data_IF_736089119291
#
_entry.id   IF_736089119291
#
_cell.length_a   1.000
_cell.length_b   1.000
_cell.length_c   1.000
_cell.angle_alpha   90.00
_cell.angle_beta   90.00
_cell.angle_gamma   90.00
#
_symmetry.space_group_name_H-M   'P 1'
#
loop_
_entity.id
_entity.type
_entity.pdbx_description
1 polymer ?
#
# COMPACT_ATOMS: atom_id res chain seq x y z
N UNK A 1 -0.47 9.73 -21.98
CA UNK A 1 -1.22 9.72 -21.21
C UNK A 1 -1.36 10.73 -19.90
N UNK A 2 -2.07 11.09 -20.29
CA UNK A 2 -2.22 12.12 -18.52
C UNK A 2 -2.82 10.91 -17.71
N UNK A 3 -1.43 11.07 -16.75
CA UNK A 3 -1.30 10.37 -15.14
C UNK A 3 -3.03 10.47 -14.57
N UNK A 4 -3.90 9.47 -14.08
CA UNK A 4 -5.14 9.66 -13.60
C UNK A 4 -4.68 10.36 -12.55
N UNK A 5 -6.05 11.72 -12.49
CA UNK A 5 -5.97 12.08 -10.84
C UNK A 5 -5.49 11.09 -9.70
N UNK A 6 -6.44 9.84 -9.58
CA UNK A 6 -6.47 8.87 -8.49
C UNK A 6 -4.80 8.31 -8.61
N UNK A 7 -4.33 7.98 -10.09
CA UNK A 7 -3.09 7.48 -9.77
C UNK A 7 -2.03 8.56 -9.29
N UNK A 8 -2.01 9.81 -9.03
CA UNK A 8 -1.07 10.55 -9.01
C UNK A 8 -1.20 10.57 -7.18
N UNK A 9 -2.65 11.12 -6.42
CA UNK A 9 -2.59 10.78 -5.35
C UNK A 9 -2.16 9.35 -4.66
N UNK A 10 -2.52 8.39 -5.26
CA UNK A 10 -2.22 7.24 -5.03
C UNK A 10 -0.19 6.76 -4.65
N UNK A 11 0.38 7.17 -5.74
CA UNK A 11 1.49 7.56 -5.47
C UNK A 11 2.36 8.18 -4.65
N UNK A 12 1.94 9.14 -4.42
CA UNK A 12 1.99 10.68 -3.36
C UNK A 12 2.03 9.54 -2.25
N UNK A 13 0.70 8.62 -1.89
CA UNK A 13 0.51 8.26 -1.00
C UNK A 13 0.97 7.02 -0.20
N UNK A 14 1.90 6.89 -0.88
CA UNK A 14 2.55 5.44 -0.59
C UNK A 14 3.73 5.66 0.17
N UNK A 15 4.58 6.95 0.28
CA UNK A 15 5.07 6.91 1.61
C UNK A 15 4.83 7.01 3.13
N UNK A 16 3.28 7.55 2.62
CA UNK A 16 2.53 7.81 4.28
C UNK A 16 2.22 5.95 4.70
N UNK A 17 1.81 5.06 3.46
CA UNK A 17 2.13 3.52 3.90
C UNK A 17 3.06 2.91 4.58
N UNK A 18 4.15 3.41 4.08
CA UNK A 18 6.07 3.02 4.79
C UNK A 18 6.02 4.00 6.05
N UNK A 19 5.75 5.04 6.15
CA UNK A 19 5.30 5.96 7.34
C UNK A 19 4.45 5.15 8.97
N UNK A 20 3.34 5.25 8.05
CA UNK A 20 2.55 4.13 9.28
C UNK A 20 2.65 2.79 9.78
N UNK A 21 3.40 2.06 8.73
CA UNK A 21 4.07 0.90 9.34
C UNK A 21 5.20 0.69 10.17
N UNK A 22 5.96 2.10 10.08
CA UNK A 22 7.25 2.93 10.74
C UNK A 22 6.82 3.25 12.16
N UNK A 23 5.37 3.79 12.00
CA UNK A 23 4.69 4.50 13.03
C UNK A 23 4.36 3.12 14.67
N UNK A 24 3.66 1.84 13.95
CA UNK A 24 3.00 1.22 14.73
C UNK A 24 3.58 -0.42 14.66
N UNK A 25 4.43 -0.49 14.05
CA UNK A 25 5.51 -1.27 13.80
C UNK A 25 6.44 -1.52 15.38
N UNK A 26 6.15 -2.30 15.95
CA UNK A 26 7.04 -2.95 17.07
C UNK A 26 8.36 -3.40 17.49
N UNK A 27 9.54 -2.61 16.18
CA UNK A 27 10.54 -2.99 16.32
C UNK A 27 11.60 -1.84 16.10
N UNK A 28 12.60 -1.91 15.86
CA UNK A 28 13.69 -0.72 15.60
C UNK A 28 13.60 -0.68 14.07
N UNK A 29 13.80 0.40 13.72
CA UNK A 29 13.68 0.46 11.67
C UNK A 29 14.09 -0.25 10.95
N UNK A 30 15.59 -0.51 11.32
CA UNK A 30 16.41 -1.84 10.52
C UNK A 30 15.57 -2.92 10.56
N UNK A 31 15.16 -3.21 11.68
CA UNK A 31 14.30 -4.09 11.91
C UNK A 31 12.75 -4.43 11.38
N UNK A 32 12.27 -3.85 11.26
CA UNK A 32 11.27 -3.45 10.29
C UNK A 32 11.28 -2.91 8.84
N UNK A 33 12.87 -2.62 8.34
CA UNK A 33 12.92 -2.35 7.14
C UNK A 33 13.00 -3.89 6.73
N UNK A 34 13.46 -5.10 7.25
CA UNK A 34 14.10 -6.01 6.62
C UNK A 34 12.61 -7.33 6.59
N UNK A 35 11.51 -6.64 7.92
CA UNK A 35 10.30 -7.35 8.05
C UNK A 35 9.92 -6.84 6.68
N UNK A 36 9.98 -5.51 5.92
CA UNK A 36 9.18 -5.11 4.61
C UNK A 36 9.22 -5.98 3.67
N UNK A 37 10.68 -6.07 3.12
CA UNK A 37 11.59 -6.38 2.13
C UNK A 37 11.36 -8.36 2.34
N UNK A 38 11.59 -8.78 3.27
CA UNK A 38 11.48 -10.54 3.28
C UNK A 38 9.53 -10.91 3.01
N UNK A 39 8.87 -9.64 3.41
CA UNK A 39 7.56 -9.84 2.78
C UNK A 39 7.17 -9.92 1.78
N UNK A 40 8.00 -8.88 0.36
CA UNK A 40 7.95 -8.56 -0.48
C UNK A 40 8.22 -9.62 -1.28
N UNK A 41 9.35 -10.07 -1.03
CA UNK A 41 9.67 -11.82 -1.58
C UNK A 41 9.22 -12.73 -1.29
N UNK A 42 8.23 -12.75 0.26
CA UNK A 42 7.76 -14.38 0.50
C UNK A 42 6.37 -14.11 -0.13
N UNK A 43 5.73 -12.62 0.03
CA UNK A 43 4.40 -12.51 -0.60
C UNK A 43 4.61 -12.50 -2.41
N UNK A 44 5.33 -12.29 -2.81
CA UNK A 44 5.73 -11.79 -4.45
C UNK A 44 5.11 -10.56 -4.69
N UNK A 45 5.29 -9.80 -3.88
CA UNK A 45 4.91 -8.29 -3.95
C UNK A 45 5.85 -7.57 -4.84
N UNK A 46 7.06 -8.10 -5.34
CA UNK A 46 8.20 -7.30 -6.08
C UNK A 46 9.17 -8.37 -5.24
N UNK A 47 10.94 -7.30 -5.49
CA UNK A 47 11.81 -7.94 -5.95
C UNK A 47 12.62 -7.16 -5.19
N UNK A 48 12.93 -6.91 -3.98
CA UNK A 48 14.16 -5.59 -3.16
C UNK A 48 15.46 -6.61 -3.79
N UNK A 49 16.18 -5.49 -4.37
CA UNK A 49 17.22 -5.95 -5.09
C UNK A 49 18.04 -5.56 -3.97
N UNK A 50 18.25 -4.90 -2.94
CA UNK A 50 19.01 -5.07 -1.44
C UNK A 50 17.63 -5.18 -0.61
N UNK A 51 18.31 -5.54 1.03
CA UNK A 51 17.74 -5.23 1.96
C UNK A 51 17.53 -3.87 2.42
N UNK A 52 16.65 -2.90 2.52
CA UNK A 52 16.97 -1.43 2.95
C UNK A 52 17.02 -1.71 4.31
N UNK A 53 17.90 -0.76 4.75
CA UNK A 53 18.16 -0.10 6.41
C UNK A 53 17.15 0.55 7.07
N UNK A 54 17.19 0.72 8.19
CA UNK A 54 16.33 1.84 8.86
C UNK A 54 16.49 3.41 8.66
N UNK A 55 17.58 3.53 7.47
CA UNK A 55 18.03 4.64 7.37
C UNK A 55 16.94 5.21 6.07
N UNK A 56 17.16 4.27 5.24
CA UNK A 56 16.29 3.88 3.62
C UNK A 56 14.87 4.04 4.13
N UNK A 57 14.18 3.18 5.21
CA UNK A 57 13.10 3.13 5.66
C UNK A 57 12.42 4.72 6.32
N UNK A 58 12.75 4.91 7.10
CA UNK A 58 12.66 6.61 6.92
C UNK A 58 12.62 7.54 6.16
N UNK A 59 13.50 7.77 5.54
CA UNK A 59 13.41 8.54 4.24
C UNK A 59 12.28 8.23 3.16
N UNK A 60 12.16 6.96 3.22
CA UNK A 60 10.64 6.46 2.71
C UNK A 60 9.28 6.61 3.51
N UNK A 61 9.66 7.34 4.40
CA UNK A 61 8.67 7.48 5.17
C UNK A 61 8.39 9.00 5.10
N UNK A 62 8.93 9.74 4.42
CA UNK A 62 8.61 11.52 4.30
C UNK A 62 8.84 11.38 3.36
N UNK A 63 9.90 12.31 2.71
CA UNK A 63 10.04 12.94 1.09
C UNK A 63 10.39 12.45 -0.27
N UNK A 64 11.13 10.68 0.45
CA UNK A 64 11.61 9.80 -0.59
C UNK A 64 9.91 9.13 -1.13
N UNK A 65 10.17 8.94 -2.42
CA UNK A 65 8.83 8.18 -2.85
C UNK A 65 9.49 6.73 -2.85
N UNK A 66 9.05 5.72 -1.62
CA UNK A 66 9.15 4.18 -1.94
C UNK A 66 9.54 3.84 -3.49
N UNK A 67 10.16 2.66 -3.62
CA UNK A 67 9.26 1.69 -4.90
C UNK A 67 8.59 0.85 -4.01
N UNK A 68 7.84 0.76 -4.71
CA UNK A 68 6.35 -0.06 -5.35
C UNK A 68 6.39 -1.39 -4.51
N UNK A 69 6.89 -2.00 -4.27
CA UNK A 69 7.21 -3.45 -3.31
C UNK A 69 6.85 -2.58 -2.12
N UNK A 70 7.76 -1.55 -1.77
CA UNK A 70 7.66 -1.69 -0.22
C UNK A 70 6.45 -0.55 0.42
N UNK A 71 5.53 -0.17 -0.75
CA UNK A 71 4.41 0.58 -0.18
C UNK A 71 2.92 -0.86 -0.55
N UNK A 72 3.76 -2.05 -1.18
CA UNK A 72 2.74 -3.01 -0.94
C UNK A 72 2.50 -4.12 0.15
N UNK A 73 4.25 -4.04 0.35
CA UNK A 73 4.31 -4.93 1.70
C UNK A 73 4.12 -4.01 3.04
N UNK A 74 3.89 -2.49 2.72
CA UNK A 74 3.68 -2.24 3.78
C UNK A 74 1.96 -2.36 3.60
N UNK A 75 1.33 -2.14 3.24
CA UNK A 75 -0.41 -2.56 3.10
C UNK A 75 -0.45 -4.27 3.22
N UNK A 76 0.12 -4.94 3.43
CA UNK A 76 0.15 -6.40 3.17
C UNK A 76 0.26 -6.35 4.69
N UNK A 77 0.89 -6.06 5.13
CA UNK A 77 1.26 -6.20 6.47
C UNK A 77 0.47 -5.26 7.50
N UNK A 78 0.15 -3.64 7.19
CA UNK A 78 -1.09 -3.66 8.43
C UNK A 78 -2.00 -4.17 7.71
N UNK A 79 -2.69 -4.75 6.64
CA UNK A 79 -4.32 -5.57 7.02
C UNK A 79 -4.23 -6.51 7.65
N UNK A 80 -2.75 -6.90 8.95
CA UNK A 80 -2.52 -7.83 9.81
C UNK A 80 -2.59 -7.56 10.62
N UNK A 81 -2.43 -6.28 11.27
CA UNK A 81 -1.98 -5.80 12.41
C UNK A 81 -3.22 -5.66 13.20
N UNK A 82 -2.84 -6.63 14.53
CA UNK A 82 -4.79 -7.04 15.32
C UNK A 82 -5.10 -4.95 15.66
N UNK A 83 -4.25 -4.07 15.61
CA UNK A 83 -5.16 -2.97 15.94
C UNK A 83 -5.74 -2.21 15.20
N UNK A 84 -6.08 -2.93 13.58
CA UNK A 84 -7.03 -2.30 12.88
C UNK A 84 -6.71 -1.33 12.12
N UNK A 85 -5.72 -1.18 11.89
CA UNK A 85 -5.12 0.54 11.28
C UNK A 85 -5.76 0.61 10.40
N UNK A 86 -6.39 2.15 10.14
CA UNK A 86 -7.19 2.82 9.24
C UNK A 86 -6.22 3.80 8.64
N UNK A 87 -6.84 4.31 6.65
CA UNK A 87 -6.06 5.24 6.45
C UNK A 87 -5.85 6.35 7.43
N UNK A 88 -4.86 7.42 7.57
CA UNK A 88 -4.83 8.42 8.49
C UNK A 88 -5.52 10.13 7.43
N UNK A 89 -5.67 9.69 6.27
CA UNK A 89 -5.95 10.87 4.80
C UNK A 89 -6.35 10.31 3.90
N UNK A 90 -6.51 10.83 2.96
CA UNK A 90 -7.41 10.60 1.85
C UNK A 90 -6.02 10.00 0.55
N UNK A 91 -5.17 10.72 0.57
CA UNK A 91 -3.72 10.09 -0.35
C UNK A 91 -2.86 8.40 0.54
N UNK A 92 -3.31 8.44 1.64
CA UNK A 92 -3.12 7.19 2.35
C UNK A 92 -4.04 6.21 1.69
N UNK A 93 -5.56 6.69 1.80
CA UNK A 93 -6.64 5.77 1.73
C UNK A 93 -6.36 5.27 -0.34
N UNK A 94 -6.17 6.33 -0.68
CA UNK A 94 -5.64 6.12 -2.50
C UNK A 94 -4.26 5.12 -2.39
N UNK A 95 -3.10 5.19 -1.57
CA UNK A 95 -2.55 4.40 -1.57
C UNK A 95 -2.73 3.04 -1.61
N UNK A 96 -3.27 2.62 -0.37
CA UNK A 96 -4.22 1.21 0.57
C UNK A 96 -4.86 1.17 -0.92
N UNK A 97 -5.72 1.69 -1.53
CA UNK A 97 -6.63 1.10 -2.76
C UNK A 97 -5.86 0.62 -3.55
N UNK A 98 -5.02 1.38 -4.30
CA UNK A 98 -4.03 0.69 -5.11
C UNK A 98 -3.32 0.00 -4.86
N UNK A 99 -2.28 -0.51 -3.58
CA UNK A 99 -1.63 -1.62 -3.40
C UNK A 99 -2.41 -2.91 -2.90
N UNK A 100 -3.91 -2.77 -2.70
CA UNK A 100 -4.86 -4.04 -2.62
C UNK A 100 -5.35 -4.06 -3.89
N UNK A 101 -5.52 -3.29 -4.58
CA UNK A 101 -5.92 -3.45 -6.15
C UNK A 101 -4.90 -4.94 -7.09
N UNK A 102 -3.02 -4.21 -6.40
CA UNK A 102 -2.08 -4.88 -6.98
C UNK A 102 -1.66 -6.39 -6.37
N UNK A 103 -1.85 -6.13 -4.87
CA UNK A 103 -1.69 -7.51 -4.06
C UNK A 103 -2.07 -8.72 -4.53
N UNK A 104 -3.55 -8.99 -4.88
CA UNK A 104 -4.51 -9.93 -5.24
C UNK A 104 -4.85 -9.39 -6.60
N UNK A 105 -5.37 -10.62 -7.12
CA UNK A 105 -6.28 -10.54 -8.75
C UNK A 105 -7.72 -10.71 -7.99
N UNK A 106 -8.43 -9.61 -8.37
CA UNK A 106 -10.05 -9.68 -8.34
C UNK A 106 -10.38 -9.61 -9.41
N UNK A 107 -11.59 -10.82 -10.13
CA UNK A 107 -12.46 -10.70 -10.90
C UNK A 107 -13.23 -9.63 -11.02
N UNK A 108 -13.60 -8.79 -9.79
CA UNK A 108 -14.89 -8.00 -10.05
C UNK A 108 -15.11 -7.10 -8.86
N UNK A 109 -14.95 -5.78 -8.88
CA UNK A 109 -15.14 -4.85 -7.99
C UNK A 109 -15.71 -5.70 -6.52
N UNK A 110 -16.90 -6.33 -6.54
CA UNK A 110 -17.42 -6.84 -5.47
C UNK A 110 -16.71 -7.88 -5.01
N UNK A 111 -16.07 -8.55 -5.14
CA UNK A 111 -15.47 -9.74 -4.84
C UNK A 111 -13.92 -8.60 -3.96
N UNK A 112 -13.28 -7.51 -4.61
CA UNK A 112 -12.23 -7.05 -4.43
C UNK A 112 -12.69 -6.40 -2.33
N UNK A 113 -14.03 -5.60 -2.67
CA UNK A 113 -14.95 -4.96 -1.45
C UNK A 113 -15.07 -6.20 -0.51
N UNK A 114 -15.41 -7.27 -0.69
CA UNK A 114 -15.85 -8.23 -0.04
C UNK A 114 -14.68 -9.27 0.18
N UNK A 115 -13.47 -8.85 0.18
CA UNK A 115 -12.10 -9.13 0.64
C UNK A 115 -11.53 -8.55 1.40
N UNK A 116 -12.17 -7.27 1.76
CA UNK A 116 -11.47 -6.28 2.53
C UNK A 116 -11.88 -6.15 4.07
N UNK A 117 -10.58 -6.28 5.11
CA UNK A 117 -11.34 -6.29 6.18
C UNK A 117 -12.67 -5.44 6.85
N UNK A 118 -13.14 -5.94 7.58
CA UNK A 118 -14.44 -5.02 7.97
C UNK A 118 -14.18 -3.79 8.45
N UNK A 119 -13.01 -3.37 8.83
CA UNK A 119 -12.65 -1.92 9.64
C UNK A 119 -12.31 -1.29 8.32
N UNK A 120 -11.67 -1.36 7.14
CA UNK A 120 -11.46 -1.09 6.04
C UNK A 120 -12.68 -0.54 4.94
N UNK A 121 -13.79 -1.47 5.18
CA UNK A 121 -14.80 -0.90 4.03
C UNK A 121 -15.42 0.17 4.02
N UNK A 122 -15.33 0.89 4.84
CA UNK A 122 -15.89 2.77 4.85
C UNK A 122 -14.64 3.66 4.79
N UNK A 123 -13.32 3.45 5.50
CA UNK A 123 -12.56 4.38 4.89
C UNK A 123 -11.74 4.13 3.45
N UNK A 124 -12.05 2.98 2.90
CA UNK A 124 -11.55 2.37 1.70
C UNK A 124 -12.52 2.44 0.48
N UNK A 125 -14.11 2.58 1.00
CA UNK A 125 -14.98 2.86 -0.30
C UNK A 125 -14.91 3.58 -1.34
N UNK A 126 -14.44 4.72 -1.21
CA UNK A 126 -14.38 5.65 -2.63
C UNK A 126 -13.08 5.48 -3.47
N UNK A 127 -11.92 5.44 -2.10
CA UNK A 127 -10.69 5.18 -2.66
C UNK A 127 -10.31 4.01 -3.66
N UNK A 128 -11.23 2.76 -2.87
CA UNK A 128 -11.07 1.44 -3.63
C UNK A 128 -11.90 1.84 -5.11
N UNK A 129 -13.27 2.34 -5.04
CA UNK A 129 -14.08 2.58 -6.73
C UNK A 129 -13.41 3.59 -7.54
N UNK A 130 -12.49 4.74 -6.96
CA UNK A 130 -11.88 5.18 -8.07
C UNK A 130 -10.69 4.30 -8.41
N UNK A 131 -10.04 3.52 -7.49
CA UNK A 131 -8.91 2.77 -8.08
C UNK A 131 -9.29 1.48 -8.94
N UNK A 132 -10.45 1.50 -8.86
CA UNK A 132 -11.15 0.20 -9.39
C UNK A 132 -11.20 0.72 -11.01
N UNK A 133 -12.28 1.89 -11.42
CA UNK A 133 -12.10 2.60 -12.19
C UNK A 133 -11.31 2.77 -13.30
N UNK A 134 -9.85 3.41 -12.49
CA UNK A 134 -8.42 3.95 -12.98
C UNK A 134 -7.93 2.54 -13.75
N UNK A 135 -7.81 1.37 -13.30
CA UNK A 135 -7.72 -0.53 -13.42
C UNK A 135 -8.18 -0.45 -14.49
N UNK A 136 -9.45 -0.25 -15.01
CA UNK A 136 -10.44 -0.72 -15.91
C UNK A 136 -9.99 0.08 -17.09
N UNK A 137 -9.63 1.77 -16.66
CA UNK A 137 -9.59 2.62 -17.65
C UNK A 137 -8.37 2.36 -18.72
N UNK A 138 -7.16 1.84 -17.38
CA UNK A 138 -5.91 0.86 -18.25
C UNK A 138 -6.04 0.20 -19.07
N UNK A 139 -7.18 -0.70 -18.67
CA UNK A 139 -7.37 -2.43 -19.49
C UNK A 139 -7.72 -1.90 -21.26
N UNK A 140 -8.27 -0.63 -21.36
CA UNK A 140 -9.28 -0.44 -22.43
C UNK A 140 -8.19 0.39 -23.17
N UNK A 141 -7.04 0.69 -23.05
CA UNK A 141 -6.36 1.34 -23.58
C UNK A 141 -4.93 0.57 -24.44
#
# INVERSE_FOLDING_TARGET
MPESLFYAKAMRGTSRLVGHWLMIGQADPDRLAMILADTARVAKLGEPEDTPDGITLQDWSGDAQPPLWAARAATFLLMQIPACPVPRDELEACAWAYCWLRNRRFSSFDEAMTALPDHLLEPLGDALNEAWADTQSQRLI
#
